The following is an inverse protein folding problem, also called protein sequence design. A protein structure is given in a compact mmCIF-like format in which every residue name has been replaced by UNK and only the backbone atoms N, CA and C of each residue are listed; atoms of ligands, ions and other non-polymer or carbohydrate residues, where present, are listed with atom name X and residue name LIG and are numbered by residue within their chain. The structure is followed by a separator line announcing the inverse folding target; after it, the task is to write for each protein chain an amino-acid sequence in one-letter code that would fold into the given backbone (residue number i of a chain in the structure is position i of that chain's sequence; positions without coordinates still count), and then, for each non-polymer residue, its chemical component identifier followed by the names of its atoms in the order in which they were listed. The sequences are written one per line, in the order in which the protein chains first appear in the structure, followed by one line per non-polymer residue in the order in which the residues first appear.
data_IF_132819778886
#
_entry.id   IF_132819778886
#
_cell.length_a   1.000
_cell.length_b   1.000
_cell.length_c   1.000
_cell.angle_alpha   90.00
_cell.angle_beta   90.00
_cell.angle_gamma   90.00
#
_symmetry.space_group_name_H-M   'P 1'
#
loop_
_entity.id
_entity.type
_entity.pdbx_description
1 polymer ?
#
# COMPACT_ATOMS: atom_id res chain seq x y z
N UNK A 1 -32.16 -37.28 -24.10
CA UNK A 1 -32.34 -36.14 -23.74
C UNK A 1 -32.60 -36.16 -22.35
N UNK A 2 -33.45 -36.30 -21.00
CA UNK A 2 -32.86 -36.21 -19.82
C UNK A 2 -32.42 -37.16 -18.95
N UNK A 3 -31.70 -38.07 -19.59
CA UNK A 3 -30.71 -38.84 -18.66
C UNK A 3 -29.24 -38.06 -19.08
N UNK A 4 -28.94 -36.97 -20.34
CA UNK A 4 -27.91 -35.92 -20.43
C UNK A 4 -28.05 -34.62 -19.82
N UNK A 5 -29.42 -34.27 -19.88
CA UNK A 5 -29.58 -33.14 -19.15
C UNK A 5 -29.51 -33.50 -17.38
N UNK A 6 -29.71 -34.29 -16.62
CA UNK A 6 -29.64 -34.67 -15.24
C UNK A 6 -27.35 -35.08 -14.97
N UNK A 7 -27.04 -35.76 -16.30
CA UNK A 7 -25.74 -35.58 -16.40
C UNK A 7 -24.96 -34.20 -15.63
N UNK A 8 -25.48 -33.53 -17.13
CA UNK A 8 -24.94 -31.85 -17.13
C UNK A 8 -25.33 -31.42 -15.69
N UNK A 9 -26.05 -30.93 -15.13
CA UNK A 9 -26.68 -30.88 -14.30
C UNK A 9 -26.05 -31.04 -12.94
N UNK A 10 -26.02 -32.59 -12.49
CA UNK A 10 -24.72 -32.75 -11.52
C UNK A 10 -23.35 -32.60 -11.79
N UNK A 11 -22.98 -32.29 -13.02
CA UNK A 11 -21.50 -32.71 -13.20
C UNK A 11 -21.42 -30.63 -12.82
N UNK A 12 -21.78 -29.70 -13.25
CA UNK A 12 -22.50 -28.43 -13.05
C UNK A 12 -22.70 -28.07 -11.29
N UNK A 13 -23.06 -28.91 -10.91
CA UNK A 13 -23.78 -29.02 -9.08
C UNK A 13 -21.89 -29.44 -8.48
N UNK A 14 -21.30 -30.57 -9.06
CA UNK A 14 -20.58 -31.00 -8.59
C UNK A 14 -19.02 -29.92 -8.88
N UNK A 15 -18.75 -29.22 -9.67
CA UNK A 15 -18.08 -28.12 -9.96
C UNK A 15 -18.41 -26.92 -9.33
N UNK A 16 -19.47 -26.11 -8.98
CA UNK A 16 -20.00 -25.50 -7.97
C UNK A 16 -19.72 -25.96 -6.67
N UNK A 17 -20.08 -26.86 -6.36
CA UNK A 17 -19.66 -27.47 -4.91
C UNK A 17 -18.11 -27.52 -4.65
N UNK A 18 -17.06 -27.97 -5.56
CA UNK A 18 -15.87 -28.31 -5.61
C UNK A 18 -15.15 -26.69 -5.80
N UNK A 19 -15.77 -25.89 -6.47
CA UNK A 19 -15.30 -24.03 -6.33
C UNK A 19 -15.52 -23.28 -5.01
N UNK A 20 -16.65 -23.67 -4.84
CA UNK A 20 -17.11 -22.94 -3.30
C UNK A 20 -16.87 -23.71 -1.84
N UNK A 21 -16.17 -25.03 -1.90
CA UNK A 21 -14.99 -25.53 -0.99
C UNK A 21 -13.68 -25.03 -1.12
N UNK A 22 -13.02 -24.77 -2.62
CA UNK A 22 -11.96 -24.00 -2.72
C UNK A 22 -12.00 -22.58 -2.50
N UNK A 23 -12.68 -21.74 -2.61
CA UNK A 23 -13.02 -20.59 -2.23
C UNK A 23 -13.34 -20.26 -0.44
N UNK A 24 -13.71 -21.01 0.21
CA UNK A 24 -13.72 -21.24 1.22
C UNK A 24 -12.59 -21.42 2.51
N UNK A 25 -11.89 -22.12 1.26
CA UNK A 25 -10.52 -22.72 1.99
C UNK A 25 -9.69 -21.74 2.05
N UNK A 26 -9.51 -21.10 0.88
CA UNK A 26 -9.14 -20.38 0.21
C UNK A 26 -9.20 -18.78 0.64
N UNK A 27 -10.15 -18.96 1.09
CA UNK A 27 -10.77 -17.85 2.29
C UNK A 27 -10.00 -18.20 3.95
N UNK A 28 -10.12 -19.31 4.17
CA UNK A 28 -9.79 -19.48 5.54
C UNK A 28 -8.30 -19.06 6.01
N UNK A 29 -8.82 -18.04 6.40
CA UNK A 29 -7.13 -16.69 7.12
C UNK A 29 -7.07 -17.44 8.29
N UNK A 30 -6.01 -17.69 8.86
CA UNK A 30 -5.42 -17.98 10.09
C UNK A 30 -4.83 -16.66 11.01
N UNK A 31 -5.94 -15.84 11.29
CA UNK A 31 -6.44 -15.09 11.98
C UNK A 31 -7.50 -14.69 12.90
N UNK A 32 -7.71 -13.83 14.01
CA UNK A 32 -9.22 -13.34 14.31
C UNK A 32 -8.73 -11.89 13.77
N UNK A 33 -10.41 -11.40 13.60
CA UNK A 33 -10.39 -10.10 12.86
C UNK A 33 -11.65 -9.36 14.04
N UNK A 34 -11.25 -7.99 14.34
CA UNK A 34 -12.06 -7.57 14.99
C UNK A 34 -12.19 -6.23 14.66
N UNK A 35 -13.75 -5.53 14.15
CA UNK A 35 -13.48 -4.04 13.84
C UNK A 35 -13.56 -3.26 15.17
N UNK A 36 -12.26 -1.92 14.89
CA UNK A 36 -11.83 -0.67 15.91
C UNK A 36 -12.68 0.34 15.62
N UNK A 37 -12.70 1.65 16.06
CA UNK A 37 -13.05 3.00 15.90
C UNK A 37 -11.66 3.51 16.78
N UNK A 38 -11.37 4.47 16.30
CA UNK A 38 -10.65 5.48 17.03
C UNK A 38 -10.53 6.99 16.15
N UNK A 39 -10.09 7.53 17.03
CA UNK A 39 -9.91 9.35 16.49
C UNK A 39 -9.05 9.74 15.57
N UNK A 40 -9.54 10.07 14.44
CA UNK A 40 -8.13 10.79 13.69
C UNK A 40 -8.19 11.89 13.39
N UNK A 41 -7.29 12.92 12.99
CA UNK A 41 -6.98 14.17 12.55
C UNK A 41 -8.24 15.16 12.04
N UNK A 42 -9.14 13.76 11.33
CA UNK A 42 -10.45 14.74 10.36
C UNK A 42 -11.94 14.04 11.12
N UNK A 43 -11.78 13.43 12.49
CA UNK A 43 -12.92 12.95 12.89
C UNK A 43 -12.57 11.63 12.75
N UNK A 44 -13.65 10.55 13.32
CA UNK A 44 -13.92 8.93 13.49
C UNK A 44 -13.03 8.16 12.32
N UNK A 45 -12.19 7.60 12.44
CA UNK A 45 -11.60 6.51 12.05
C UNK A 45 -12.06 5.17 12.51
N UNK A 46 -12.31 4.64 10.91
CA UNK A 46 -13.51 3.00 11.27
C UNK A 46 -11.82 2.08 10.72
N UNK A 47 -11.51 1.16 11.09
CA UNK A 47 -10.60 -0.08 10.71
C UNK A 47 -11.04 -1.20 11.38
N UNK A 48 -9.94 -2.18 11.25
CA UNK A 48 -9.94 -3.80 11.32
C UNK A 48 -8.41 -3.67 12.41
N UNK A 49 -8.75 -4.36 13.63
CA UNK A 49 -7.44 -4.97 14.51
C UNK A 49 -7.47 -6.69 14.14
N UNK A 50 -6.40 -7.12 13.53
CA UNK A 50 -6.27 -8.32 13.23
C UNK A 50 -5.34 -9.25 14.33
N UNK A 51 -4.78 -10.75 14.95
CA UNK A 51 -5.01 -11.36 15.97
C UNK A 51 -4.31 -12.46 15.64
N UNK A 52 -3.42 -13.18 15.65
CA UNK A 52 -3.09 -14.84 15.49
C UNK A 52 -4.22 -15.76 16.10
N UNK A 53 -4.03 -16.61 15.43
CA UNK A 53 -5.20 -17.53 16.81
C UNK A 53 -5.01 -18.10 17.77
N UNK A 54 -5.47 -17.85 18.66
CA UNK A 54 -4.82 -18.56 19.54
C UNK A 54 -4.60 -17.30 21.20
N UNK A 55 -4.59 -16.24 20.52
CA UNK A 55 -4.04 -15.07 21.52
C UNK A 55 -2.76 -15.11 21.25
N UNK A 56 -1.41 -14.03 21.82
CA UNK A 56 -0.49 -14.18 21.54
C UNK A 56 0.36 -13.18 20.80
N UNK A 57 -0.07 -12.46 19.96
CA UNK A 57 0.87 -11.36 19.12
C UNK A 57 1.78 -10.84 20.10
N UNK A 58 3.01 -10.83 19.47
CA UNK A 58 3.79 -10.24 20.28
C UNK A 58 4.65 -8.62 20.10
N UNK A 59 3.92 -8.43 19.08
CA UNK A 59 3.89 -7.34 18.40
C UNK A 59 2.90 -6.77 17.35
N UNK A 60 2.89 -5.31 17.31
CA UNK A 60 2.04 -4.91 16.10
C UNK A 60 2.52 -4.13 14.74
N UNK A 61 2.15 -4.58 13.95
CA UNK A 61 2.09 -4.28 12.16
C UNK A 61 0.69 -3.27 12.18
N UNK A 62 1.30 -2.10 11.34
CA UNK A 62 0.40 -0.57 11.22
C UNK A 62 0.56 -0.52 9.98
N UNK A 63 -0.93 -0.18 9.01
CA UNK A 63 -0.32 -0.14 7.44
C UNK A 63 -0.68 1.04 7.42
N UNK A 64 0.08 1.64 6.33
CA UNK A 64 0.08 3.07 6.14
C UNK A 64 -0.12 2.79 4.68
N UNK A 65 -1.45 3.11 4.15
CA UNK A 65 -2.09 2.96 2.86
C UNK A 65 -1.42 3.59 1.67
N UNK A 66 -1.53 2.87 0.27
CA UNK A 66 -0.93 4.15 -0.73
C UNK A 66 -1.77 4.96 -1.23
N UNK A 67 -1.91 5.76 -2.40
CA UNK A 67 -2.88 6.93 -3.21
C UNK A 67 -3.88 5.76 -3.29
N UNK A 68 -4.98 6.54 -3.49
CA UNK A 68 -6.48 6.62 -3.54
C UNK A 68 -7.14 6.43 -2.35
N UNK A 69 -8.70 5.85 -2.24
CA UNK A 69 -9.83 5.44 -1.59
C UNK A 69 -9.09 4.05 -0.93
N UNK A 70 -8.68 3.62 -0.06
CA UNK A 70 -8.30 2.70 0.39
C UNK A 70 -8.80 1.97 2.15
N UNK A 71 -9.61 1.18 1.67
CA UNK A 71 -10.25 0.41 3.03
C UNK A 71 -9.71 -0.41 3.33
N UNK A 72 -9.98 -0.94 5.24
CA UNK A 72 -9.23 -1.19 6.00
C UNK A 72 -8.74 -2.04 5.98
N UNK A 73 -9.43 -3.33 4.37
CA UNK A 73 -9.13 -4.52 4.27
C UNK A 73 -8.90 -4.56 2.62
N UNK A 74 -8.86 -3.40 2.43
CA UNK A 74 -8.83 -3.39 0.85
C UNK A 74 -9.35 -4.80 -0.23
N UNK A 75 -10.96 -4.79 0.34
CA UNK A 75 -12.24 -5.67 -0.21
C UNK A 75 -11.13 -7.06 -0.02
N UNK A 76 -10.14 -7.03 0.99
CA UNK A 76 -10.02 -8.46 1.75
C UNK A 76 -8.54 -8.51 1.17
N UNK A 77 -8.07 -7.80 -0.15
CA UNK A 77 -6.66 -8.13 -0.75
C UNK A 77 -5.46 -7.91 0.30
N UNK A 78 -5.49 -6.98 1.67
CA UNK A 78 -4.78 -6.85 2.45
C UNK A 78 -5.09 -8.60 3.49
N UNK A 79 -5.44 -9.75 3.28
CA UNK A 79 -5.93 -10.63 4.42
C UNK A 79 -4.70 -11.58 4.19
N UNK A 80 -3.79 -11.66 2.78
CA UNK A 80 -2.37 -12.16 2.81
C UNK A 80 -1.28 -11.80 3.63
N UNK A 81 -1.38 -10.18 3.57
CA UNK A 81 -0.35 -9.57 4.51
C UNK A 81 -0.76 -9.59 5.89
N UNK A 82 -2.19 -9.94 6.26
CA UNK A 82 -2.48 -10.07 7.77
C UNK A 82 -2.04 -11.32 8.50
N UNK A 83 -1.94 -12.24 7.14
CA UNK A 83 -1.85 -13.61 7.83
C UNK A 83 -0.35 -14.16 7.77
N UNK A 84 0.07 -13.15 7.09
CA UNK A 84 1.89 -13.25 7.18
C UNK A 84 2.48 -12.32 8.53
N UNK A 85 1.83 -11.63 8.89
CA UNK A 85 1.74 -10.58 9.88
C UNK A 85 1.27 -11.64 10.88
N UNK A 86 0.36 -12.34 11.23
CA UNK A 86 0.05 -13.20 12.49
C UNK A 86 0.96 -14.48 12.40
N UNK A 87 1.10 -15.34 11.25
CA UNK A 87 2.17 -16.09 11.26
C UNK A 87 3.89 -15.78 11.51
N UNK A 88 4.22 -14.59 11.51
CA UNK A 88 5.32 -14.13 12.54
C UNK A 88 4.96 -13.38 13.71
N UNK A 89 4.17 -13.93 14.07
CA UNK A 89 3.48 -13.70 15.78
C UNK A 89 3.29 -11.88 16.03
N UNK A 90 2.24 -11.34 14.84
CA UNK A 90 2.46 -10.14 14.92
C UNK A 90 0.55 -9.68 14.66
N UNK A 91 -0.09 -8.95 15.77
CA UNK A 91 -0.97 -8.51 15.17
C UNK A 91 -0.99 -7.33 14.23
N UNK A 92 -2.16 -6.64 13.27
CA UNK A 92 -1.99 -5.84 12.50
C UNK A 92 -3.54 -5.18 12.43
N UNK A 93 -2.88 -3.63 13.03
CA UNK A 93 -3.80 -2.61 12.66
C UNK A 93 -3.97 -1.66 11.23
N UNK A 94 -5.29 -1.74 11.06
CA UNK A 94 -5.41 -1.37 9.39
C UNK A 94 -6.91 -0.43 9.34
N UNK A 95 -6.63 0.90 8.86
CA UNK A 95 -8.10 1.48 8.76
C UNK A 95 -8.43 2.16 7.26
N UNK A 96 -10.06 2.66 7.33
CA UNK A 96 -10.26 2.93 5.92
C UNK A 96 -9.88 4.39 6.36
N UNK A 97 -9.18 5.05 5.24
CA UNK A 97 -8.93 6.59 4.70
C UNK A 97 -9.92 7.28 4.95
N UNK A 98 -10.09 8.49 5.54
CA UNK A 98 -10.68 9.50 5.51
C UNK A 98 -12.17 9.50 4.16
N UNK A 99 -13.40 9.90 4.41
CA UNK A 99 -14.26 9.44 3.63
C UNK A 99 -14.33 8.45 3.03
N UNK A 100 -13.49 7.61 3.80
CA UNK A 100 -14.23 5.72 3.32
C UNK A 100 -14.58 5.05 3.65
N UNK A 101 -15.65 4.14 3.57
CA UNK A 101 -16.72 3.38 4.15
C UNK A 101 -17.05 3.77 5.25
N UNK A 102 -16.27 3.47 6.53
CA UNK A 102 -17.48 4.86 7.76
C UNK A 102 -16.56 5.85 8.24
N UNK A 103 -15.24 5.61 7.72
CA UNK A 103 -14.36 7.05 8.21
C UNK A 103 -14.63 8.39 8.03
N UNK A 104 -14.95 9.19 8.83
CA UNK A 104 -15.19 10.78 8.95
C UNK A 104 -14.32 11.40 7.88
N UNK A 105 -14.73 12.19 7.54
CA UNK A 105 -13.54 13.58 7.03
C UNK A 105 -13.14 13.24 5.44
N UNK A 106 -12.09 13.35 4.37
CA UNK A 106 -11.84 13.12 3.08
C UNK A 106 -9.96 13.31 2.85
N UNK A 107 -10.05 12.19 2.33
CA UNK A 107 -8.40 11.75 2.36
C UNK A 107 -8.00 12.54 1.27
N UNK A 108 -9.12 13.38 0.18
CA UNK A 108 -8.81 14.02 -0.99
C UNK A 108 -7.87 15.49 -0.03
N UNK A 109 -8.44 16.03 0.74
CA UNK A 109 -8.22 17.04 1.84
C UNK A 109 -6.30 17.04 2.42
N UNK A 110 -5.78 15.86 2.87
CA UNK A 110 -4.91 15.38 3.17
C UNK A 110 -3.87 16.00 2.44
N UNK A 111 -3.04 16.29 3.51
CA UNK A 111 -1.33 16.72 3.43
C UNK A 111 -0.56 15.39 3.61
N UNK A 112 0.42 15.24 3.20
CA UNK A 112 1.48 14.21 2.98
C UNK A 112 1.49 14.56 4.96
N UNK A 113 1.59 15.21 6.01
CA UNK A 113 2.21 15.92 7.32
C UNK A 113 0.52 15.25 7.56
N UNK A 114 -0.46 15.81 7.32
CA UNK A 114 -1.49 14.97 8.11
C UNK A 114 -1.72 13.54 7.73
N UNK A 115 -1.38 13.15 6.56
CA UNK A 115 -1.54 10.85 6.62
C UNK A 115 -0.80 10.94 7.70
N UNK A 116 0.64 11.76 8.32
CA UNK A 116 1.74 10.90 9.11
C UNK A 116 1.08 11.22 10.56
N UNK A 117 -0.11 12.32 10.49
CA UNK A 117 -1.01 12.62 11.42
C UNK A 117 -1.66 12.11 12.43
N UNK A 118 -2.60 10.77 10.84
CA UNK A 118 -3.01 10.09 11.01
C UNK A 118 -2.81 8.28 11.44
N UNK A 119 -1.20 8.18 11.09
CA UNK A 119 -0.87 7.21 11.85
C UNK A 119 -0.16 7.17 13.36
N UNK A 120 0.12 8.21 13.82
CA UNK A 120 0.39 9.32 14.94
C UNK A 120 -0.87 8.51 15.94
N UNK A 121 -1.97 9.16 15.05
CA UNK A 121 -3.76 9.16 16.15
C UNK A 121 -3.96 7.74 15.91
N UNK A 122 -3.32 6.63 15.16
CA UNK A 122 -3.49 5.16 14.93
C UNK A 122 -2.51 4.57 15.99
N UNK A 123 -0.88 4.80 16.26
CA UNK A 123 -0.19 4.29 17.36
C UNK A 123 -0.91 4.79 18.85
N UNK A 124 -0.79 6.47 18.65
CA UNK A 124 -1.71 6.65 20.06
C UNK A 124 -2.63 5.71 20.81
N UNK A 125 -3.38 5.39 19.60
CA UNK A 125 -4.72 4.67 20.18
C UNK A 125 -4.50 3.36 20.30
N UNK A 126 -3.52 2.77 19.82
CA UNK A 126 -2.98 1.26 20.05
C UNK A 126 -2.59 1.30 21.49
N UNK A 127 -1.35 1.89 21.52
CA UNK A 127 -0.86 2.26 23.02
C UNK A 127 -1.72 2.73 24.26
N UNK A 128 -2.54 3.11 24.12
CA UNK A 128 -4.06 3.52 25.13
C UNK A 128 -4.61 2.43 25.35
N UNK A 129 -4.57 0.63 24.52
CA UNK A 129 -5.29 0.32 24.62
C UNK A 129 -4.52 -1.13 25.33
N UNK A 130 -5.04 -1.51 26.65
CA UNK A 130 -4.40 -2.88 27.26
C UNK A 130 -4.56 -4.16 26.40
N UNK A 131 -5.27 -4.08 25.73
CA UNK A 131 -5.89 -5.59 25.10
C UNK A 131 -5.08 -5.00 23.38
N UNK A 132 -4.13 -4.18 23.17
CA UNK A 132 -3.15 -4.36 21.63
C UNK A 132 -1.85 -4.33 22.03
N UNK A 133 -1.22 -5.17 21.56
CA UNK A 133 -0.17 -5.95 21.51
C UNK A 133 1.26 -5.12 21.24
N UNK A 134 1.24 -3.60 21.55
CA UNK A 134 2.49 -2.54 21.66
C UNK A 134 3.47 -2.98 21.72
N UNK A 135 4.03 -4.65 22.14
CA UNK A 135 5.39 -4.58 22.43
C UNK A 135 6.78 -4.13 21.31
N UNK A 136 6.07 -4.48 19.97
CA UNK A 136 7.22 -4.20 18.61
C UNK A 136 6.03 -3.73 17.83
N UNK A 137 6.40 -2.64 17.30
CA UNK A 137 5.57 -1.86 16.38
C UNK A 137 6.28 -1.67 15.15
N UNK A 138 5.65 -2.38 14.22
CA UNK A 138 6.53 -2.09 12.49
C UNK A 138 5.35 -1.40 12.16
N UNK A 139 5.84 -0.52 11.16
CA UNK A 139 5.11 0.18 10.11
C UNK A 139 5.45 -0.84 8.95
N UNK A 140 4.16 -1.62 8.03
CA UNK A 140 3.88 -1.34 6.65
C UNK A 140 3.37 -0.34 6.08
N UNK A 141 4.39 0.00 4.86
CA UNK A 141 3.93 1.12 4.12
C UNK A 141 3.90 0.96 2.55
N UNK A 142 2.93 1.44 2.19
CA UNK A 142 2.86 1.32 0.55
C UNK A 142 2.60 1.85 -0.43
N UNK A 143 3.64 2.07 -1.13
CA UNK A 143 3.77 3.53 -2.72
C UNK A 143 4.09 5.14 -1.91
N UNK A 144 3.24 5.90 -1.82
CA UNK A 144 2.47 6.87 -1.17
C UNK A 144 2.80 6.89 0.53
N UNK A 145 2.68 5.55 1.08
CA UNK A 145 3.28 5.55 2.54
C UNK A 145 4.80 5.97 2.50
N UNK A 146 5.38 5.79 1.54
CA UNK A 146 6.99 6.40 1.52
C UNK A 146 7.56 7.82 1.87
N UNK A 147 5.97 8.65 2.11
CA UNK A 147 6.82 10.28 2.20
C UNK A 147 5.81 10.37 3.14
N UNK A 148 5.28 9.03 4.18
CA UNK A 148 4.88 9.58 5.28
C UNK A 148 5.38 9.07 6.26
N UNK A 149 5.86 7.45 6.24
CA UNK A 149 6.43 7.05 6.90
C UNK A 149 7.62 7.86 8.06
N UNK A 150 8.65 8.31 7.07
CA UNK A 150 9.85 8.59 7.72
C UNK A 150 9.58 9.68 8.16
N UNK A 151 8.42 10.63 8.52
CA UNK A 151 8.21 11.78 9.69
C UNK A 151 7.91 10.93 10.51
N UNK A 152 6.92 9.99 10.51
CA UNK A 152 6.50 9.00 11.43
C UNK A 152 7.71 8.61 12.76
N UNK A 153 8.53 7.90 11.95
CA UNK A 153 9.51 7.56 12.70
C UNK A 153 10.97 8.61 13.23
N UNK A 154 10.82 9.53 12.63
CA UNK A 154 11.56 10.79 13.46
C UNK A 154 11.16 11.40 14.30
N UNK A 155 9.45 11.45 14.46
CA UNK A 155 8.92 11.79 15.51
C UNK A 155 8.22 10.97 16.31
N UNK A 156 9.10 9.74 16.36
CA UNK A 156 8.23 8.88 17.42
C UNK A 156 9.99 7.72 17.65
N UNK A 157 9.94 7.14 19.27
CA UNK A 157 10.56 6.69 20.04
C UNK A 157 9.87 4.65 19.91
N UNK A 158 8.79 4.74 19.62
CA UNK A 158 8.10 3.15 19.82
C UNK A 158 8.16 2.76 18.50
N UNK A 159 8.37 3.07 17.45
CA UNK A 159 8.72 2.52 16.09
C UNK A 159 9.91 1.62 15.84
N UNK A 160 9.75 -0.30 15.58
CA UNK A 160 10.63 -0.72 16.43
C UNK A 160 11.50 -1.29 14.46
N UNK A 161 10.86 -0.86 13.40
CA UNK A 161 11.16 -1.02 12.06
C UNK A 161 10.24 -0.76 10.90
N UNK A 162 10.17 -0.80 9.56
CA UNK A 162 9.18 -0.54 8.59
C UNK A 162 9.78 -1.47 7.60
N UNK A 163 8.35 -2.10 6.71
CA UNK A 163 8.37 -2.61 5.85
C UNK A 163 8.12 -2.02 4.47
N UNK A 164 8.53 -0.89 3.62
CA UNK A 164 8.32 -0.48 2.70
C UNK A 164 8.02 -0.99 1.65
N UNK A 165 6.78 -1.34 0.84
CA UNK A 165 6.24 -2.10 -0.20
C UNK A 165 6.25 -1.04 -1.57
N UNK A 166 7.41 -1.20 -2.14
CA UNK A 166 7.07 -0.09 -3.64
C UNK A 166 6.61 1.50 -3.32
N UNK A 167 7.82 2.23 -2.41
CA UNK A 167 7.51 3.19 -2.12
C UNK A 167 8.40 4.31 -2.68
N UNK A 168 7.72 5.15 -2.90
CA UNK A 168 8.39 5.99 -3.58
C UNK A 168 8.91 7.59 -2.44
N UNK A 169 9.96 7.94 -3.19
CA UNK A 169 11.28 9.13 -3.07
C UNK A 169 10.60 10.43 -3.20
N UNK A 170 9.69 10.91 -4.13
CA UNK A 170 9.85 12.27 -4.74
C UNK A 170 8.62 12.27 -5.73
N UNK A 171 7.59 12.66 -5.76
CA UNK A 171 6.40 13.06 -6.29
C UNK A 171 6.51 13.46 -7.91
N UNK A 172 7.56 14.34 -8.33
CA UNK A 172 7.64 14.75 -9.51
C UNK A 172 8.24 13.85 -10.18
N UNK A 173 9.31 13.34 -9.40
CA UNK A 173 10.27 12.47 -10.12
C UNK A 173 9.62 11.09 -10.35
N UNK A 174 8.58 11.04 -9.42
CA UNK A 174 7.77 9.57 -9.55
C UNK A 174 6.94 9.61 -10.57
N UNK A 175 6.25 10.50 -10.70
CA UNK A 175 5.37 11.08 -11.66
C UNK A 175 5.66 10.97 -13.03
N UNK A 176 7.04 11.30 -13.07
CA UNK A 176 7.81 11.60 -14.56
C UNK A 176 7.87 10.01 -15.18
N UNK A 177 8.39 9.18 -14.02
CA UNK A 177 8.70 7.86 -14.38
C UNK A 177 7.63 6.84 -14.78
N UNK A 178 6.30 7.16 -13.79
CA UNK A 178 5.42 6.42 -14.32
C UNK A 178 5.17 6.90 -15.67
N UNK A 179 5.05 7.93 -16.18
CA UNK A 179 4.44 8.04 -17.08
C UNK A 179 5.68 7.82 -18.56
N UNK A 180 7.01 7.36 -18.22
CA UNK A 180 7.64 7.03 -19.35
C UNK A 180 7.89 5.27 -19.00
N UNK A 181 7.24 4.87 -18.01
CA UNK A 181 7.28 3.10 -18.11
C UNK A 181 5.64 3.04 -18.40
N UNK A 182 4.74 3.84 -18.78
CA UNK A 182 3.51 3.10 -19.05
C UNK A 182 3.70 3.80 -20.36
N UNK A 183 3.96 4.76 -21.36
CA UNK A 183 4.54 4.84 -23.11
C UNK A 183 5.61 3.59 -23.40
N UNK A 184 6.52 3.30 -22.35
CA UNK A 184 7.35 2.39 -22.97
C UNK A 184 6.20 0.79 -22.86
N UNK A 185 5.54 0.30 -21.84
CA UNK A 185 4.99 -0.71 -21.89
C UNK A 185 3.48 -0.39 -23.18
N UNK A 186 3.38 0.45 -23.48
CA UNK A 186 2.15 0.68 -24.79
C UNK A 186 3.14 0.17 -25.43
N UNK A 187 4.24 0.14 -26.28
CA UNK A 187 4.95 0.78 -27.03
C UNK A 187 4.24 2.10 -28.05
N UNK A 188 4.64 3.01 -27.32
CA UNK A 188 4.42 4.52 -27.94
C UNK A 188 5.40 4.74 -28.88
N UNK A 189 5.31 5.42 -29.96
CA UNK A 189 5.94 6.16 -30.68
C UNK A 189 6.98 7.37 -30.14
N UNK A 190 7.74 7.78 -30.92
CA UNK A 190 8.47 9.28 -30.39
C UNK A 190 7.51 10.30 -30.51
N UNK A 191 6.98 10.23 -31.32
CA UNK A 191 5.40 11.65 -31.47
C UNK A 191 4.65 11.61 -30.34
N UNK A 192 3.75 10.04 -30.09
CA UNK A 192 3.00 10.05 -28.61
C UNK A 192 4.31 10.37 -27.62
N UNK A 193 5.26 10.09 -27.22
CA UNK A 193 5.91 9.85 -26.10
C UNK A 193 6.27 11.40 -25.79
N UNK A 194 6.41 12.24 -26.70
CA UNK A 194 6.34 13.76 -27.28
C UNK A 194 5.69 14.68 -26.87
N UNK A 195 4.66 14.00 -27.46
CA UNK A 195 3.62 15.05 -26.58
C UNK A 195 2.38 14.31 -25.27
N UNK A 196 3.04 13.00 -24.75
CA UNK A 196 2.57 13.07 -23.51
C UNK A 196 3.18 14.23 -22.77
N UNK A 197 4.64 13.78 -23.01
CA UNK A 197 5.68 14.36 -21.89
C UNK A 197 5.45 15.90 -22.15
N UNK A 198 5.10 16.81 -23.17
CA UNK A 198 4.77 18.34 -23.04
C UNK A 198 3.53 18.39 -22.63
N UNK A 199 2.44 17.71 -22.98
CA UNK A 199 1.47 18.04 -21.66
C UNK A 199 1.51 17.46 -20.62
N UNK A 200 2.48 16.76 -19.73
CA UNK A 200 2.88 16.16 -18.47
C UNK A 200 3.56 17.84 -17.92
N UNK A 201 4.60 18.40 -18.55
CA UNK A 201 5.31 19.38 -18.62
C UNK A 201 4.47 20.53 -18.02
N UNK A 202 3.12 20.91 -19.41
CA UNK A 202 2.29 21.70 -19.15
C UNK A 202 1.88 21.50 -17.83
N UNK A 203 0.96 20.48 -17.32
CA UNK A 203 0.44 19.87 -15.75
C UNK A 203 1.52 20.30 -14.71
N UNK A 204 2.34 19.86 -14.89
CA UNK A 204 3.55 20.61 -13.62
C UNK A 204 3.86 21.68 -13.46
N UNK A 205 3.90 22.45 -14.75
CA UNK A 205 4.43 24.10 -14.80
C UNK A 205 3.10 24.17 -13.85
N UNK A 206 1.51 24.32 -14.23
CA UNK A 206 0.37 24.87 -13.64
C UNK A 206 0.58 24.25 -11.87
N UNK A 207 1.20 23.08 -11.28
CA UNK A 207 0.57 22.78 -10.32
C UNK A 207 2.03 23.46 -9.25
N UNK A 208 3.48 23.48 -9.98
CA UNK A 208 4.34 24.42 -9.04
C UNK A 208 4.17 25.91 -9.04
N UNK A 209 2.91 26.70 -9.87
CA UNK A 209 2.72 27.80 -9.62
C UNK A 209 1.61 28.20 -8.69
N UNK A 210 1.13 26.86 -8.01
CA UNK A 210 0.03 27.32 -7.45
C UNK A 210 -1.21 27.57 -8.37
N UNK A 211 -1.27 27.15 -9.68
CA UNK A 211 -2.54 27.52 -10.65
C UNK A 211 -4.34 26.81 -10.05
N UNK A 212 -5.19 27.79 -10.10
CA UNK A 212 -6.47 26.85 -10.20
C UNK A 212 -7.10 26.09 -10.37
N UNK A 213 -7.51 24.95 -10.30
CA UNK A 213 -7.97 24.26 -11.32
C UNK A 213 -9.22 24.92 -12.54
N UNK A 214 -9.83 25.86 -12.31
CA UNK A 214 -10.36 26.60 -13.07
C UNK A 214 -9.36 27.02 -14.68
N UNK A 215 -8.21 27.36 -13.85
CA UNK A 215 -6.80 27.35 -15.00
C UNK A 215 -6.44 26.37 -15.92
N UNK A 216 -6.92 25.22 -14.61
CA UNK A 216 -5.97 23.71 -15.39
C UNK A 216 -7.10 23.49 -16.42
N UNK A 217 -8.36 23.73 -16.16
CA UNK A 217 -9.41 23.10 -16.80
C UNK A 217 -9.33 23.81 -18.39
N UNK A 218 -8.82 25.24 -18.70
CA UNK A 218 -8.83 25.81 -19.46
C UNK A 218 -7.75 25.15 -20.51
N UNK A 219 -6.75 24.56 -20.12
CA UNK A 219 -5.96 24.17 -20.95
C UNK A 219 -5.45 22.60 -20.83
N UNK A 220 -5.82 21.80 -19.88
CA UNK A 220 -6.10 20.28 -20.56
C UNK A 220 -7.65 19.63 -21.01
N UNK A 221 -7.54 18.93 -21.86
CA UNK A 221 -9.30 18.40 -22.34
C UNK A 221 -9.75 17.54 -21.38
N UNK A 222 -10.86 17.71 -21.46
CA UNK A 222 -12.06 17.10 -20.19
C UNK A 222 -11.99 15.80 -19.87
N UNK A 223 -11.41 15.09 -21.22
CA UNK A 223 -11.36 13.38 -20.93
C UNK A 223 -10.29 13.11 -19.92
N UNK A 224 -8.95 13.77 -19.84
CA UNK A 224 -7.67 14.16 -19.56
C UNK A 224 -7.61 15.11 -18.12
N UNK A 225 -8.78 15.49 -17.92
CA UNK A 225 -8.86 15.96 -16.51
C UNK A 225 -9.15 15.13 -14.90
N UNK A 226 -8.62 15.17 -14.22
CA UNK A 226 -8.56 15.38 -12.81
C UNK A 226 -9.84 15.97 -12.30
N UNK A 227 -10.03 15.38 -11.05
CA UNK A 227 -11.69 16.19 -11.29
C UNK A 227 -10.98 17.24 -9.73
N UNK A 228 -11.57 18.43 -9.57
CA UNK A 228 -11.66 19.38 -8.58
C UNK A 228 -10.95 19.23 -7.66
N UNK A 229 -11.40 18.34 -6.86
CA UNK A 229 -10.91 17.74 -5.40
C UNK A 229 -9.54 17.00 -5.40
N UNK A 230 -8.96 16.09 -6.80
CA UNK A 230 -7.69 15.62 -7.15
C UNK A 230 -7.15 16.55 -7.13
N UNK A 231 -7.46 17.34 -8.18
CA UNK A 231 -6.46 18.52 -8.45
C UNK A 231 -6.20 19.59 -7.02
N UNK A 232 -6.99 19.84 -6.11
CA UNK A 232 -6.37 20.34 -4.54
C UNK A 232 -5.73 19.19 -4.32
N UNK A 233 -5.69 17.91 -3.65
CA UNK A 233 -5.21 17.57 -3.13
C UNK A 233 -3.42 16.90 -4.08
N UNK A 234 -3.56 17.33 -5.35
CA UNK A 234 -2.22 16.92 -6.16
C UNK A 234 -1.19 18.82 -5.66
N UNK A 235 -2.18 19.49 -5.97
CA UNK A 235 -1.48 20.59 -5.28
C UNK A 235 -1.02 20.75 -4.18
N UNK A 236 -1.51 20.33 -3.06
CA UNK A 236 -1.11 20.17 -1.71
C UNK A 236 0.08 19.28 -1.67
N UNK A 237 0.15 18.52 -2.46
CA UNK A 237 1.11 17.66 -2.37
C UNK A 237 2.54 17.43 -3.54
N UNK A 238 1.88 17.77 -4.35
CA UNK A 238 3.37 17.80 -5.86
C UNK A 238 4.65 18.22 -5.32
N UNK A 239 4.78 18.98 -4.23
CA UNK A 239 6.28 18.79 -3.35
C UNK A 239 7.01 17.80 -2.05
N UNK A 240 5.88 16.85 -2.55
CA UNK A 240 6.44 15.39 -1.56
C UNK A 240 7.61 15.08 -2.07
N UNK A 241 8.28 15.05 -1.05
CA UNK A 241 10.01 14.57 -1.03
C UNK A 241 10.25 13.93 0.09
N UNK A 242 10.75 12.58 0.53
CA UNK A 242 11.00 11.68 1.87
C UNK A 242 12.34 11.70 1.62
N UNK A 243 13.13 12.48 1.14
CA UNK A 243 14.75 12.98 1.25
C UNK A 243 14.73 13.81 2.87
N UNK A 244 14.14 14.78 3.05
CA UNK A 244 14.54 15.10 4.40
C UNK A 244 13.80 14.24 5.44
N UNK A 245 12.68 13.83 5.50
CA UNK A 245 12.29 12.86 6.54
C UNK A 245 13.59 11.52 6.44
N UNK A 246 13.43 10.89 5.90
CA UNK A 246 14.36 10.09 5.60
C UNK A 246 15.94 10.65 6.23
N UNK A 247 16.24 11.66 6.04
CA UNK A 247 17.47 12.09 6.65
C UNK A 247 17.16 12.17 8.39
N UNK A 248 16.42 13.23 8.36
CA UNK A 248 15.43 13.35 9.97
C UNK A 248 15.33 11.62 10.53
N UNK A 249 14.92 10.81 10.25
CA UNK A 249 15.27 9.37 11.06
C UNK A 249 16.48 8.98 10.83
N UNK A 250 17.09 8.99 10.19
CA UNK A 250 18.49 8.48 10.65
C UNK A 250 18.76 7.63 11.68
N UNK A 251 19.15 9.03 12.26
CA UNK A 251 19.72 8.87 13.88
C UNK A 251 18.91 8.19 14.44
N UNK A 252 17.84 7.57 13.86
CA UNK A 252 16.97 6.51 15.05
C UNK A 252 17.67 5.31 14.68
N UNK A 253 17.91 4.93 13.66
CA UNK A 253 18.53 3.69 13.31
C UNK A 253 17.57 2.89 13.68
N UNK A 254 16.26 3.25 13.02
CA UNK A 254 15.46 2.27 12.81
C UNK A 254 15.13 1.14 11.17
N UNK A 255 15.84 0.14 11.54
CA UNK A 255 16.10 -0.70 9.86
C UNK A 255 14.58 -0.71 9.29
N UNK A 256 15.00 -0.31 7.89
CA UNK A 256 13.69 -0.14 6.65
C UNK A 256 13.59 -1.78 5.89
N UNK A 257 13.19 -2.58 6.06
CA UNK A 257 12.98 -3.33 4.79
C UNK A 257 11.74 -3.02 3.43
N UNK A 258 12.81 -2.44 2.07
CA UNK A 258 12.55 -2.50 0.98
C UNK A 258 11.90 -3.62 0.03
N UNK A 259 10.54 -4.23 -0.06
CA UNK A 259 10.21 -4.81 -1.11
C UNK A 259 10.15 -4.06 -2.34
N UNK A 260 10.34 -4.77 -3.18
CA UNK A 260 9.94 -4.21 -4.57
C UNK A 260 10.06 -5.17 -5.80
N UNK A 261 8.50 -4.40 -6.73
CA UNK A 261 8.82 -6.12 -8.02
C UNK A 261 9.57 -5.38 -9.09
N UNK A 262 9.98 -6.21 -9.89
CA UNK A 262 11.10 -6.19 -11.22
C UNK A 262 10.56 -5.37 -12.06
N UNK A 263 8.50 -5.09 -12.36
CA UNK A 263 8.66 -4.97 -12.75
C UNK A 263 7.39 -3.92 -12.55
N UNK A 264 8.01 -2.63 -11.59
CA UNK A 264 6.77 -1.82 -11.10
C UNK A 264 7.11 -0.67 -12.15
N UNK A 265 5.99 -0.31 -12.88
CA UNK A 265 6.04 0.99 -13.26
C UNK A 265 5.54 2.18 -13.16
N UNK A 266 5.14 2.20 -11.82
CA UNK A 266 4.82 3.35 -10.62
C UNK A 266 5.80 4.16 -10.36
N UNK A 267 6.69 3.53 -9.34
CA UNK A 267 8.13 3.86 -8.98
C UNK A 267 9.21 3.15 -9.80
N UNK A 268 10.26 3.96 -9.58
CA UNK A 268 11.35 4.07 -9.81
C UNK A 268 11.94 3.07 -8.98
N UNK A 269 12.14 1.79 -9.16
CA UNK A 269 12.55 1.30 -7.36
C UNK A 269 14.04 1.39 -7.07
N UNK A 270 15.29 1.49 -9.05
CA UNK A 270 16.56 1.95 -8.56
C UNK A 270 17.07 3.31 -7.84
N UNK A 271 15.70 4.24 -8.56
CA UNK A 271 16.10 5.72 -7.55
C UNK A 271 15.77 5.75 -5.86
N UNK A 272 14.76 4.90 -5.61
CA UNK A 272 14.27 4.11 -4.05
C UNK A 272 15.27 3.75 -3.60
N UNK A 273 16.05 2.62 -4.35
CA UNK A 273 16.93 1.44 -3.50
C UNK A 273 18.33 2.53 -2.96
N UNK A 274 18.51 3.38 -4.11
CA UNK A 274 19.70 4.62 -3.73
C UNK A 274 19.68 5.33 -2.73
N UNK A 275 18.54 6.28 -3.25
CA UNK A 275 18.49 6.80 -1.93
C UNK A 275 18.00 6.62 -0.65
N UNK A 276 17.55 5.01 -0.06
CA UNK A 276 17.41 4.83 1.12
C UNK A 276 18.78 4.13 1.60
N UNK A 277 19.74 3.90 0.74
CA UNK A 277 20.68 3.44 0.82
C UNK A 277 21.50 4.57 1.22
N UNK A 278 21.63 5.20 0.01
CA UNK A 278 22.59 6.62 0.51
C UNK A 278 22.52 7.46 1.64
N UNK A 279 21.09 7.18 2.58
CA UNK A 279 20.49 8.28 3.54
C UNK A 279 20.36 7.62 4.78
N UNK A 280 20.46 5.90 4.95
CA UNK A 280 20.13 5.42 5.49
C UNK A 280 21.15 4.15 6.03
N UNK A 281 22.41 3.84 4.84
CA UNK A 281 22.92 2.81 5.48
C UNK A 281 22.65 1.69 5.20
N UNK A 282 23.50 1.00 6.69
CA UNK A 282 23.40 -0.38 6.84
C UNK A 282 21.72 -0.91 7.45
N UNK A 283 21.10 0.25 7.70
CA UNK A 283 19.63 0.22 8.50
C UNK A 283 18.48 -0.31 7.43
N UNK A 284 19.17 -0.59 6.06
CA UNK A 284 18.31 -0.57 4.79
C UNK A 284 18.47 -2.17 4.38
N UNK A 285 18.04 -2.90 4.35
CA UNK A 285 17.42 -4.36 3.24
C UNK A 285 16.64 -4.58 2.36
N UNK A 286 16.92 -5.08 1.41
CA UNK A 286 16.11 -4.49 0.15
C UNK A 286 15.73 -6.23 -0.42
N UNK A 287 14.58 -6.47 -1.07
CA UNK A 287 13.76 -7.63 -2.13
C UNK A 287 13.76 -7.54 -2.71
N UNK A 288 14.19 -8.12 -4.52
CA UNK A 288 13.06 -7.82 -5.09
C UNK A 288 12.51 -8.87 -5.44
N UNK A 289 11.26 -8.79 -6.83
CA UNK A 289 10.90 -10.14 -6.64
C UNK A 289 10.10 -9.81 -8.46
N UNK A 290 9.80 -10.73 -8.99
CA UNK A 290 9.17 -11.11 -10.36
C UNK A 290 7.83 -10.93 -10.24
N UNK A 291 7.50 -8.88 -10.01
CA UNK A 291 6.74 -8.53 -9.96
C UNK A 291 6.20 -7.38 -10.01
N UNK A 292 4.72 -6.94 -9.93
CA UNK A 292 4.29 -5.54 -10.71
C UNK A 292 4.53 -4.61 -9.29
N UNK A 293 3.90 -3.42 -9.37
CA UNK A 293 3.79 -2.54 -8.44
C UNK A 293 3.37 -2.93 -6.92
N UNK A 294 2.47 -3.61 -6.88
CA UNK A 294 1.81 -4.27 -6.03
C UNK A 294 2.48 -5.25 -5.08
N UNK A 295 3.31 -5.89 -5.85
CA UNK A 295 4.17 -7.31 -5.54
C UNK A 295 3.25 -8.49 -5.49
N UNK A 296 1.94 -8.44 -6.55
CA UNK A 296 1.53 -9.19 -7.72
C UNK A 296 1.72 -9.32 -8.61
N UNK A 297 1.76 -10.87 -9.06
CA UNK A 297 2.58 -11.26 -10.28
C UNK A 297 1.79 -10.82 -11.75
N UNK A 298 2.66 -10.51 -12.63
CA UNK A 298 2.25 -10.14 -13.66
C UNK A 298 1.16 -10.54 -14.29
N UNK A 299 0.94 -11.59 -14.63
CA UNK A 299 -0.10 -11.92 -15.36
C UNK A 299 -1.48 -11.92 -14.45
N UNK A 300 -1.60 -11.02 -12.89
CA UNK A 300 -2.93 -10.97 -12.11
C UNK A 300 -2.93 -9.84 -12.83
N UNK A 301 -2.51 -9.07 -13.01
CA UNK A 301 -2.45 -7.29 -13.45
C UNK A 301 -3.15 -7.32 -15.00
N UNK A 302 -1.77 -8.11 -15.81
CA UNK A 302 -2.09 -8.30 -17.36
C UNK A 302 -3.54 -8.89 -17.91
N UNK A 303 -4.08 -9.47 -17.25
CA UNK A 303 -5.45 -10.63 -17.11
C UNK A 303 -6.42 -10.21 -16.21
N UNK A 304 -7.62 -8.90 -16.36
CA UNK A 304 -8.48 -8.93 -15.62
C UNK A 304 -9.25 -9.79 -14.71
N UNK A 305 -9.74 -10.97 -15.19
CA UNK A 305 -10.35 -12.13 -15.26
C UNK A 305 -9.59 -13.03 -14.25
N UNK A 306 -8.08 -13.21 -14.91
CA UNK A 306 -7.55 -13.72 -14.03
C UNK A 306 -6.68 -13.18 -12.07
N UNK A 307 -7.11 -12.11 -12.71
CA UNK A 307 -6.77 -11.47 -11.34
C UNK A 307 -8.18 -11.39 -10.45
N UNK A 308 -9.00 -11.39 -11.07
CA UNK A 308 -10.45 -11.37 -10.12
C UNK A 308 -10.90 -12.71 -9.25
N UNK A 309 -10.61 -14.04 -10.46
CA UNK A 309 -10.81 -15.24 -9.92
C UNK A 309 -9.90 -15.22 -8.67
N UNK A 310 -8.28 -14.96 -9.01
CA UNK A 310 -7.41 -14.99 -8.18
C UNK A 310 -7.93 -14.37 -6.87
N UNK A 311 -8.02 -13.70 -7.00
CA UNK A 311 -8.44 -12.45 -5.62
C UNK A 311 -9.70 -13.28 -4.72
N UNK A 312 -10.55 -14.13 -5.43
CA UNK A 312 -11.88 -14.41 -5.09
C UNK A 312 -11.66 -15.88 -4.47
N UNK A 313 -10.91 -17.13 -5.51
CA UNK A 313 -10.55 -18.25 -4.94
C UNK A 313 -9.13 -18.88 -4.15
N UNK A 314 -8.06 -17.59 -4.46
CA UNK A 314 -6.51 -18.26 -4.26
C UNK A 314 -6.18 -16.84 -3.68
N UNK A 315 -6.79 -15.92 -3.12
CA UNK A 315 -5.86 -14.76 -2.51
C UNK A 315 -4.59 -14.61 -2.42
N UNK A 316 -4.28 -15.62 -1.85
CA UNK A 316 -2.42 -15.81 -1.64
C UNK A 316 -2.12 -15.97 -2.95
N UNK A 317 -2.42 -16.39 -3.90
CA UNK A 317 -1.63 -16.80 -4.89
C UNK A 317 -1.40 -15.06 -6.08
N UNK A 318 -2.14 -14.28 -5.54
CA UNK A 318 -2.31 -13.25 -6.33
C UNK A 318 -0.51 -12.39 -5.96
N UNK A 319 -0.28 -12.60 -4.96
CA UNK A 319 1.22 -11.93 -4.54
C UNK A 319 2.44 -13.29 -5.28
N UNK A 320 3.48 -12.65 -5.87
CA UNK A 320 4.60 -13.12 -6.79
C UNK A 320 4.97 -14.43 -4.70
N UNK A 321 5.38 -15.27 -5.85
CA UNK A 321 6.32 -15.95 -5.18
C UNK A 321 7.55 -15.58 -4.19
N UNK A 322 7.57 -16.05 -2.62
CA UNK A 322 8.56 -15.49 -2.17
C UNK A 322 8.47 -14.43 -1.02
N UNK A 323 7.42 -13.36 -2.08
CA UNK A 323 6.93 -12.38 -1.14
C UNK A 323 6.54 -12.24 0.43
N UNK A 324 5.36 -13.07 0.77
CA UNK A 324 4.77 -13.26 1.97
C UNK A 324 6.09 -13.85 2.55
N UNK A 325 6.98 -14.89 2.23
CA UNK A 325 7.86 -15.41 3.05
C UNK A 325 9.04 -14.28 3.37
N UNK A 326 9.29 -13.68 2.68
CA UNK A 326 10.26 -12.52 3.08
C UNK A 326 9.94 -11.27 4.05
N UNK A 327 8.66 -11.50 3.95
CA UNK A 327 7.62 -10.44 4.65
C UNK A 327 7.91 -10.50 5.86
N UNK A 328 7.28 -12.16 6.25
CA UNK A 328 7.61 -12.78 7.65
C UNK A 328 8.49 -12.65 7.99
N UNK A 329 10.10 -12.91 7.30
CA UNK A 329 11.54 -12.84 7.45
C UNK A 329 11.82 -11.46 8.36
N UNK A 330 11.26 -10.73 7.45
CA UNK A 330 11.32 -9.23 7.68
C UNK A 330 10.90 -9.13 9.05
N UNK A 331 9.66 -9.39 9.69
CA UNK A 331 9.08 -9.02 10.73
C UNK A 331 9.83 -9.66 11.96
N UNK A 332 10.16 -10.82 11.68
CA UNK A 332 11.01 -11.49 12.67
C UNK A 332 12.07 -11.31 13.06
N UNK A 333 12.91 -10.70 11.84
CA UNK A 333 13.84 -10.27 12.42
C UNK A 333 13.52 -8.72 13.04
N UNK A 334 13.13 -7.83 12.97
CA UNK A 334 12.52 -6.77 13.53
C UNK A 334 12.06 -6.95 15.71
N UNK A 335 12.60 -5.97 16.32
CA UNK A 335 12.17 -6.06 17.50
C UNK A 335 13.54 -7.62 18.35
N UNK A 336 14.13 -8.07 17.91
CA UNK A 336 15.15 -8.71 18.53
C UNK A 336 16.09 -7.80 19.26
N UNK A 337 15.98 -6.90 19.51
CA UNK A 337 17.17 -5.95 20.57
C UNK A 337 17.87 -7.10 21.58
N UNK A 338 19.17 -6.89 20.98
CA UNK A 338 20.33 -7.71 21.82
C UNK A 338 21.12 -8.34 20.97
N UNK A 339 22.24 -7.60 20.76
CA UNK A 339 23.69 -7.84 21.25
C UNK A 339 24.31 -6.64 21.99
#
# INVERSE_FOLDING_TARGET
MRKTIVRVLVVLTVLAVGLGVVTVAGNDFRFTRREVTFGGPQGSLVGVLTEPRGGDARGLVVMVHGDGPVEATQGGLYSPWFEAAADAGFATLSWSKPGVGRSAGDWLDQSMADRAAEVDAALDWAHAQDDVPTGTVVLWAASQGGWVFPRVVADRDDVAGVVAVGTAVDWLRQGRFHLLAGLDDQGADDDERARAVAESDRVRDLLERGASYDEYATTTPEADRMTRDRWGFVLRNVHADATEGLRAMAPRGVPVHLMAGEHDRNVDIAETERVYRDLLGDHVTVSTFDAVHSLARPVVEDVDVVGAVTAVVRPRALLAPGVLDDYRSALASMGRRGW
#
